data_IF_576675936277
#
_entry.id   IF_576675936277
#
_cell.length_a   1.000
_cell.length_b   1.000
_cell.length_c   1.000
_cell.angle_alpha   90.00
_cell.angle_beta   90.00
_cell.angle_gamma   90.00
#
_symmetry.space_group_name_H-M   'P 1'
#
loop_
_entity.id
_entity.type
_entity.pdbx_description
1 polymer ?
#
# COMPACT_ATOMS: atom_id res chain seq x y z
N UNK A 1 -0.28 11.07 8.86
CA UNK A 1 -1.38 11.88 7.28
C UNK A 1 0.67 12.21 6.71
N UNK A 2 0.81 12.27 5.63
CA UNK A 2 1.70 12.54 4.54
C UNK A 2 1.06 13.27 4.01
N UNK A 3 1.82 14.60 3.23
CA UNK A 3 1.71 15.41 2.11
C UNK A 3 2.83 15.23 0.68
N UNK A 4 2.42 14.18 0.21
CA UNK A 4 3.13 13.82 -0.94
C UNK A 4 3.67 13.95 -2.31
N UNK A 5 4.27 14.40 -2.73
CA UNK A 5 4.80 14.87 -4.23
C UNK A 5 5.26 13.31 -4.75
N UNK A 6 4.83 12.50 -5.46
CA UNK A 6 5.34 11.56 -6.20
C UNK A 6 6.38 12.05 -6.74
N UNK A 7 6.91 13.63 -7.32
CA UNK A 7 8.11 13.62 -8.20
C UNK A 7 9.28 13.78 -6.82
N UNK A 8 9.22 13.62 -5.51
CA UNK A 8 10.40 13.58 -4.96
C UNK A 8 10.85 11.77 -4.11
N UNK A 9 10.01 10.85 -4.81
CA UNK A 9 10.65 9.57 -4.88
C UNK A 9 10.87 8.90 -6.47
N UNK A 10 11.83 8.18 -5.85
CA UNK A 10 12.68 7.36 -7.21
C UNK A 10 11.89 7.30 -8.28
N UNK A 11 12.39 7.79 -9.37
CA UNK A 11 11.44 7.61 -10.52
C UNK A 11 9.85 7.51 -10.40
N UNK A 12 9.73 8.58 -9.59
CA UNK A 12 8.55 9.13 -9.01
C UNK A 12 7.50 8.23 -8.74
N UNK A 13 7.64 7.01 -8.24
CA UNK A 13 7.20 5.94 -7.62
C UNK A 13 7.38 5.34 -6.37
N UNK A 14 6.14 5.05 -5.64
CA UNK A 14 6.00 4.16 -4.46
C UNK A 14 6.15 2.52 -4.76
N UNK A 15 6.86 2.23 -4.51
CA UNK A 15 7.24 0.18 -4.84
C UNK A 15 6.43 -0.15 -3.94
N UNK A 16 6.15 -1.55 -4.66
CA UNK A 16 5.00 -2.56 -4.29
C UNK A 16 5.57 -2.94 -2.40
N UNK A 17 4.40 -2.29 -1.78
CA UNK A 17 4.27 -2.38 -0.39
C UNK A 17 3.18 -2.65 0.02
N UNK A 18 2.71 -3.16 1.59
CA UNK A 18 1.76 -3.65 2.14
C UNK A 18 2.38 -3.21 3.39
N UNK A 19 0.60 -2.80 4.10
CA UNK A 19 0.84 -2.52 5.59
C UNK A 19 -0.37 -2.98 6.39
N UNK A 20 -0.37 -3.00 7.53
CA UNK A 20 -1.60 -3.47 8.19
C UNK A 20 -2.33 -2.18 8.87
N UNK A 21 -2.13 -0.61 7.90
CA UNK A 21 -2.77 0.05 8.62
C UNK A 21 -3.95 0.42 7.23
N UNK A 22 -5.35 0.78 7.73
CA UNK A 22 -5.48 1.60 6.55
C UNK A 22 -5.23 2.98 5.53
N UNK A 23 -5.16 2.88 4.16
CA UNK A 23 -5.02 3.85 3.54
C UNK A 23 -5.65 5.11 3.22
N UNK A 24 -6.04 5.81 2.93
CA UNK A 24 -6.52 6.97 2.17
C UNK A 24 -5.86 7.50 1.47
N UNK A 25 -6.26 7.78 0.30
CA UNK A 25 -5.06 8.23 -1.06
C UNK A 25 -6.06 9.41 -1.68
N UNK A 26 -6.03 10.69 -1.50
CA UNK A 26 -6.94 12.01 -1.86
C UNK A 26 -5.84 12.54 -3.32
N UNK A 27 -6.25 12.62 -4.68
CA UNK A 27 -5.63 12.98 -5.66
C UNK A 27 -5.70 14.28 -5.95
N UNK A 28 -4.63 15.77 -5.23
CA UNK A 28 -4.99 16.74 -5.24
C UNK A 28 -4.55 17.14 -6.75
N UNK A 29 -3.80 16.86 -6.96
CA UNK A 29 -3.17 17.57 -8.45
C UNK A 29 -2.43 16.41 -9.40
N UNK A 30 -2.89 16.35 -10.65
CA UNK A 30 -2.33 15.26 -11.57
C UNK A 30 -2.76 13.91 -11.68
N UNK A 31 -2.18 13.16 -12.21
CA UNK A 31 -2.33 11.62 -12.61
C UNK A 31 -1.66 10.65 -11.78
N UNK A 32 -2.38 9.92 -11.44
CA UNK A 32 -1.47 8.53 -10.42
C UNK A 32 -2.07 7.20 -11.17
N UNK A 33 -1.02 6.21 -11.74
CA UNK A 33 -1.28 5.05 -11.76
C UNK A 33 -1.12 4.12 -10.54
N UNK A 34 -1.91 3.62 -9.97
CA UNK A 34 -2.23 2.53 -8.86
C UNK A 34 -2.32 1.08 -9.47
N UNK A 35 -1.45 0.11 -8.77
CA UNK A 35 -1.85 -0.97 -9.21
C UNK A 35 -1.85 -1.77 -7.44
N UNK A 36 -3.01 -2.78 -7.57
CA UNK A 36 -3.74 -3.38 -6.61
C UNK A 36 -3.85 -4.79 -7.29
N UNK A 37 -2.77 -5.67 -6.45
CA UNK A 37 -2.52 -7.28 -6.51
C UNK A 37 -2.56 -7.23 -8.60
N UNK A 38 -3.62 -7.73 -9.38
CA UNK A 38 -3.59 -8.10 -10.84
C UNK A 38 -4.22 -6.53 -11.58
N UNK A 39 -4.93 -5.51 -10.65
CA UNK A 39 -5.40 -4.40 -11.29
C UNK A 39 -4.67 -3.19 -11.07
N UNK A 40 -5.00 -2.57 -12.81
CA UNK A 40 -4.53 -1.14 -13.09
C UNK A 40 -5.61 -0.40 -12.81
N UNK A 41 -5.55 0.64 -12.19
CA UNK A 41 -6.16 2.22 -12.34
C UNK A 41 -5.23 3.67 -12.50
N UNK A 42 -6.40 4.27 -13.65
CA UNK A 42 -5.42 5.63 -13.43
C UNK A 42 -6.22 6.79 -12.68
N UNK A 43 -6.12 7.06 -11.58
CA UNK A 43 -6.76 8.16 -11.05
C UNK A 43 -5.90 9.68 -11.59
N UNK A 44 -7.30 10.05 -11.45
CA UNK A 44 -6.96 11.66 -12.02
C UNK A 44 -7.60 12.72 -10.64
N UNK A 45 -7.14 14.03 -11.15
CA UNK A 45 -7.43 14.96 -9.56
C UNK A 45 -8.75 15.32 -9.39
N UNK A 46 -9.43 15.44 -8.12
CA UNK A 46 -10.43 15.35 -7.44
C UNK A 46 -11.13 14.00 -7.22
N UNK A 47 -10.67 12.88 -7.60
CA UNK A 47 -10.87 11.38 -7.25
C UNK A 47 -10.16 11.11 -5.65
N UNK A 48 -9.95 9.93 -5.49
CA UNK A 48 -9.53 9.19 -4.17
C UNK A 48 -9.86 7.86 -4.67
N UNK A 49 -9.04 7.14 -3.27
CA UNK A 49 -9.01 5.17 -3.22
C UNK A 49 -8.50 5.31 -1.41
N UNK A 50 -9.29 4.81 -1.20
CA UNK A 50 -9.01 3.99 0.33
C UNK A 50 -8.47 2.68 0.12
N UNK A 51 -7.52 2.07 0.52
CA UNK A 51 -6.80 0.75 0.56
C UNK A 51 -6.88 0.00 1.71
N UNK A 52 -7.55 -1.28 1.96
CA UNK A 52 -7.64 -2.06 3.27
C UNK A 52 -6.31 -2.75 3.40
N UNK A 53 -6.52 -3.29 4.91
CA UNK A 53 -5.43 -3.68 5.48
C UNK A 53 -4.55 -4.75 4.68
N UNK A 54 -3.11 -5.26 4.98
CA UNK A 54 -2.43 -5.92 4.34
C UNK A 54 -2.80 -5.71 2.29
N UNK A 55 -2.95 -4.66 1.88
CA UNK A 55 -3.24 -5.04 1.12
C UNK A 55 -1.68 -4.40 -0.07
N UNK A 56 -1.52 -5.73 -1.00
CA UNK A 56 0.05 -5.29 -1.85
C UNK A 56 -0.28 -4.30 -3.36
N UNK A 57 0.36 -2.91 -3.01
CA UNK A 57 -0.31 -2.34 -3.61
C UNK A 57 0.90 -1.08 -4.32
N UNK A 58 1.43 -0.50 -5.45
CA UNK A 58 2.24 0.54 -5.46
C UNK A 58 1.45 1.62 -6.53
N UNK A 59 2.25 2.44 -6.49
CA UNK A 59 2.05 3.91 -7.03
C UNK A 59 2.73 4.62 -7.76
N UNK A 60 2.01 5.00 -9.03
CA UNK A 60 3.24 5.57 -10.29
C UNK A 60 2.95 6.94 -10.74
N UNK A 61 3.35 8.03 -11.02
CA UNK A 61 3.18 9.14 -11.97
C UNK A 61 4.26 9.20 -12.75
N UNK A 62 3.19 9.51 -14.36
CA UNK A 62 4.44 10.00 -15.57
C UNK A 62 4.64 11.53 -15.00
N UNK A 63 4.60 11.97 -14.26
CA UNK A 63 4.62 13.56 -13.65
C UNK A 63 4.34 14.41 -12.57
N UNK A 64 4.87 15.24 -12.36
CA UNK A 64 4.45 15.67 -10.81
C UNK A 64 2.88 14.94 -10.80
N UNK A 65 2.75 14.88 -9.12
CA UNK A 65 1.58 14.52 -8.62
C UNK A 65 1.41 14.88 -7.11
N UNK A 66 0.40 15.55 -7.01
CA UNK A 66 0.25 15.72 -4.89
C UNK A 66 -0.67 14.37 -4.82
N UNK A 67 -0.66 13.93 -3.76
CA UNK A 67 -1.40 12.68 -3.43
C UNK A 67 -1.34 12.87 -1.87
N UNK A 68 -2.03 14.00 -1.13
CA UNK A 68 -2.40 13.90 0.43
C UNK A 68 -2.73 12.48 0.95
N UNK A 69 -2.18 12.14 1.67
CA UNK A 69 -2.51 10.64 2.30
C UNK A 69 -2.49 11.07 3.73
N UNK A 70 -3.60 9.60 4.21
CA UNK A 70 -3.33 9.29 5.56
C UNK A 70 -3.35 7.81 5.84
N UNK A 71 -2.82 7.55 6.56
CA UNK A 71 -2.66 6.13 7.00
C UNK A 71 -2.82 5.46 8.71
N UNK A 72 -3.85 5.00 9.09
CA UNK A 72 -3.99 4.65 10.79
C UNK A 72 -4.09 3.10 10.39
N UNK A 73 -3.92 2.88 11.95
CA UNK A 73 -4.65 1.48 12.37
C UNK A 73 -6.20 1.17 12.57
N UNK A 74 -6.80 0.55 12.01
CA UNK A 74 -8.41 0.33 12.55
C UNK A 74 -8.98 0.67 13.44
N UNK A 75 -7.87 0.31 14.81
CA UNK A 75 -8.59 0.29 16.23
C UNK A 75 -8.40 2.13 16.48
N UNK A 76 -7.78 2.79 15.32
CA UNK A 76 -8.41 4.93 15.72
C UNK A 76 -9.42 4.72 15.40
N UNK A 77 -10.55 4.42 14.68
CA UNK A 77 -12.01 4.78 14.29
C UNK A 77 -12.73 4.33 15.70
N UNK A 78 -12.17 2.60 16.27
CA UNK A 78 -13.02 2.34 17.59
C UNK A 78 -11.78 1.56 17.98
N UNK A 79 -12.24 1.16 19.05
CA UNK A 79 -11.23 0.16 20.71
C UNK A 79 -11.65 -1.16 19.48
N UNK A 80 -10.88 -1.91 19.42
CA UNK A 80 -10.70 -3.46 18.88
C UNK A 80 -11.94 -4.24 20.21
N UNK A 81 -12.33 -3.74 20.86
CA UNK A 81 -13.22 -4.67 21.73
C UNK A 81 -14.48 -4.09 21.93
N UNK A 82 -14.65 -3.01 20.84
CA UNK A 82 -15.68 -1.71 21.50
C UNK A 82 -17.00 -2.71 20.45
N UNK A 83 -18.61 -2.26 20.40
CA UNK A 83 -19.62 -3.06 19.80
C UNK A 83 -19.15 -2.53 18.45
N UNK A 84 -18.65 -1.00 18.52
CA UNK A 84 -18.22 -0.23 17.20
C UNK A 84 -17.83 -0.83 16.58
N UNK A 85 -16.48 -1.44 16.92
CA UNK A 85 -15.14 -2.29 16.20
C UNK A 85 -15.77 -3.74 15.28
N UNK A 86 -16.49 -4.37 16.13
CA UNK A 86 -16.94 -5.34 15.89
C UNK A 86 -18.27 -5.42 15.00
N UNK A 87 -18.76 -4.46 15.18
CA UNK A 87 -20.13 -4.23 13.92
C UNK A 87 -19.91 -3.70 12.67
N UNK A 88 -19.22 -3.01 12.52
CA UNK A 88 -19.03 -1.90 11.58
C UNK A 88 -17.82 -1.74 10.91
N UNK A 89 -16.52 -2.40 11.88
CA UNK A 89 -15.10 -2.03 11.46
C UNK A 89 -14.70 -3.48 10.41
N UNK A 90 -14.44 -4.36 11.44
CA UNK A 90 -14.41 -5.77 11.43
C UNK A 90 -14.58 -6.20 10.36
N UNK A 91 -16.46 -6.56 9.79
CA UNK A 91 -16.48 -6.70 8.49
C UNK A 91 -15.94 -6.24 7.23
N UNK A 92 -15.91 -5.23 7.51
CA UNK A 92 -14.99 -4.30 6.67
C UNK A 92 -13.77 -5.14 6.21
N UNK A 93 -12.58 -4.81 7.27
CA UNK A 93 -11.42 -5.23 7.14
C UNK A 93 -10.76 -6.49 7.05
N UNK A 94 -11.78 -7.45 7.53
CA UNK A 94 -11.84 -8.86 7.45
C UNK A 94 -12.53 -9.22 6.23
N UNK A 95 -13.05 -8.53 5.63
CA UNK A 95 -13.95 -8.90 4.13
C UNK A 95 -13.22 -9.05 2.49
N UNK A 96 -12.77 -9.53 1.83
CA UNK A 96 -12.26 -9.03 0.82
C UNK A 96 -12.61 -7.76 -0.23
N UNK A 97 -12.56 -6.78 0.57
CA UNK A 97 -12.85 -5.74 -0.01
C UNK A 97 -11.14 -4.77 -0.41
N UNK A 98 -10.39 -5.22 -1.19
CA UNK A 98 -9.31 -4.72 -1.58
C UNK A 98 -9.30 -2.77 -1.17
N UNK A 99 -10.16 -2.52 -1.58
CA UNK A 99 -9.64 -1.64 -2.10
C UNK A 99 -11.27 -0.97 -2.57
N UNK A 100 -11.65 0.92 -2.60
CA UNK A 100 -12.41 0.78 -3.18
C UNK A 100 -12.24 2.87 -3.61
N UNK A 101 -12.22 2.92 -4.88
CA UNK A 101 -12.31 3.83 -5.85
C UNK A 101 -12.93 5.15 -5.78
N UNK A 102 -12.84 6.05 -5.27
CA UNK A 102 -14.03 7.79 -5.34
C UNK A 102 -14.02 8.30 -6.47
N UNK A 103 -14.75 8.62 -7.11
CA UNK A 103 -15.12 9.19 -8.47
C UNK A 103 -16.07 10.59 -7.77
N UNK A 104 -15.61 11.80 -8.11
CA UNK A 104 -15.89 12.54 -7.82
C UNK A 104 -17.84 13.02 -8.14
N UNK A 105 -17.88 12.11 -9.65
CA UNK A 105 -19.31 12.17 -9.68
C UNK A 105 -20.47 11.64 -9.01
N UNK A 106 -20.15 10.73 -8.23
CA UNK A 106 -20.79 9.73 -7.87
C UNK A 106 -21.30 10.11 -6.47
N UNK A 107 -22.30 10.67 -5.64
CA UNK A 107 -23.13 11.33 -4.82
C UNK A 107 -22.36 11.06 -3.64
N UNK A 108 -22.35 10.21 -3.28
CA UNK A 108 -21.63 9.33 -2.24
C UNK A 108 -20.32 9.52 -1.68
N UNK A 109 -19.68 9.28 -2.64
CA UNK A 109 -18.32 8.83 -3.29
C UNK A 109 -17.65 10.41 -2.76
N UNK A 110 -18.45 11.35 -3.49
CA UNK A 110 -18.16 12.94 -3.63
C UNK A 110 -18.26 13.60 -1.97
N UNK A 111 -19.06 12.73 -1.19
CA UNK A 111 -19.06 13.08 0.14
C UNK A 111 -18.08 13.01 0.82
N UNK A 112 -17.43 11.36 0.58
CA UNK A 112 -16.41 10.83 1.10
C UNK A 112 -14.76 11.72 1.04
N UNK A 113 -14.83 12.19 -0.72
CA UNK A 113 -14.03 12.76 -0.91
C UNK A 113 -14.00 13.93 -0.08
N UNK A 114 -14.99 14.81 -0.04
CA UNK A 114 -14.92 16.12 0.66
C UNK A 114 -14.84 15.91 2.49
N UNK A 115 -15.18 14.79 2.89
CA UNK A 115 -14.60 14.51 4.54
C UNK A 115 -12.64 14.21 4.16
N UNK A 116 -12.54 13.87 3.42
CA UNK A 116 -10.77 13.49 3.11
C UNK A 116 -10.11 14.60 2.97
N UNK A 117 -10.40 15.38 2.66
CA UNK A 117 -10.08 17.06 2.16
C UNK A 117 -10.37 17.80 3.46
N UNK A 118 -11.09 17.46 4.18
CA UNK A 118 -11.72 17.77 5.40
C UNK A 118 -10.39 17.48 6.61
N UNK A 119 -9.97 16.22 6.39
CA UNK A 119 -9.17 15.49 7.14
C UNK A 119 -7.62 16.15 6.90
N UNK A 120 -7.06 16.28 5.55
CA UNK A 120 -6.17 16.67 5.21
C UNK A 120 -6.08 18.44 5.58
N UNK A 121 -7.55 19.10 5.46
CA UNK A 121 -7.07 20.56 5.89
C UNK A 121 -7.08 20.66 7.52
N UNK A 122 -7.76 20.12 8.25
CA UNK A 122 -7.46 20.05 9.76
C UNK A 122 -6.07 19.58 10.45
N UNK A 123 -4.89 18.97 9.51
CA UNK A 123 -4.21 18.65 9.70
C UNK A 123 -3.09 20.28 9.93
N UNK A 124 -3.71 21.58 9.34
CA UNK A 124 -2.78 22.94 9.47
C UNK A 124 -4.09 23.47 10.90
N UNK A 125 -4.86 22.63 11.25
CA UNK A 125 -5.15 23.29 12.44
C UNK A 125 -4.06 23.06 13.52
N UNK A 126 -4.32 23.97 14.67
CA UNK A 126 -3.50 23.90 15.58
C UNK A 126 -3.70 23.42 16.96
N UNK A 127 -5.27 23.48 17.30
CA UNK A 127 -5.74 23.58 18.94
C UNK A 127 -6.45 22.00 18.83
N UNK A 128 -7.20 21.83 18.09
CA UNK A 128 -8.24 20.19 18.11
C UNK A 128 -7.90 19.15 16.78
N UNK A 129 -6.82 19.66 16.22
CA UNK A 129 -6.78 18.35 15.02
C UNK A 129 -6.58 16.84 15.02
N UNK A 130 -6.57 16.50 16.37
CA UNK A 130 -6.65 15.21 16.91
C UNK A 130 -7.88 14.90 17.45
N UNK A 131 -8.74 15.54 17.46
CA UNK A 131 -10.13 15.56 18.01
C UNK A 131 -10.92 15.71 16.89
N UNK A 132 -10.64 16.22 15.80
CA UNK A 132 -11.55 16.83 14.94
C UNK A 132 -10.87 15.64 13.69
N UNK A 133 -10.39 15.00 13.15
CA UNK A 133 -9.55 14.02 13.18
C UNK A 133 -10.01 12.45 13.31
N UNK A 134 -10.39 12.64 14.32
CA UNK A 134 -11.25 11.27 14.87
C UNK A 134 -12.04 11.25 14.98
N UNK A 135 -13.15 12.52 14.64
CA UNK A 135 -14.50 12.22 14.51
C UNK A 135 -14.88 12.29 12.93
N UNK A 136 -13.99 12.82 12.26
CA UNK A 136 -13.96 12.85 11.22
C UNK A 136 -14.02 11.58 10.14
N UNK A 137 -12.52 10.81 10.90
CA UNK A 137 -12.47 9.32 10.27
C UNK A 137 -13.86 8.49 10.75
N UNK A 138 -14.37 8.80 11.44
CA UNK A 138 -16.00 7.96 12.32
C UNK A 138 -16.90 8.46 10.80
N UNK A 139 -16.53 9.57 10.74
CA UNK A 139 -18.18 10.45 9.48
C UNK A 139 -17.41 9.48 8.18
N UNK A 140 -16.34 9.47 7.59
CA UNK A 140 -15.82 8.73 6.36
C UNK A 140 -16.11 7.47 6.95
N UNK A 141 -16.08 6.42 7.96
CA UNK A 141 -15.98 5.64 7.73
C UNK A 141 -18.09 5.23 7.80
N UNK A 142 -18.64 5.85 8.45
CA UNK A 142 -19.85 5.48 8.37
C UNK A 142 -20.45 5.71 6.80
N UNK A 143 -20.11 6.58 6.03
CA UNK A 143 -20.63 7.08 4.84
C UNK A 143 -19.72 5.81 3.68
N UNK A 144 -18.92 4.82 4.15
CA UNK A 144 -18.07 3.70 3.33
C UNK A 144 -19.39 2.46 3.71
N UNK A 145 -19.61 2.62 5.19
CA UNK A 145 -20.07 1.33 5.63
C UNK A 145 -21.69 1.42 5.18
N UNK A 146 -22.23 2.31 5.01
CA UNK A 146 -23.73 2.48 4.20
C UNK A 146 -23.88 2.42 2.79
N UNK A 147 -22.98 2.42 2.61
CA UNK A 147 -22.71 2.36 0.82
C UNK A 147 -22.02 0.97 0.48
N UNK A 148 -21.16 0.82 1.26
CA UNK A 148 -20.58 -0.56 0.71
C UNK A 148 -21.36 -1.95 0.62
N UNK A 149 -21.75 -2.67 -0.38
CA UNK A 149 -22.54 -3.79 -0.19
C UNK A 149 -22.09 -4.73 0.35
N UNK A 150 -21.52 -5.22 1.41
CA UNK A 150 -20.81 -6.28 2.47
C UNK A 150 -21.06 -7.80 2.16
N UNK A 151 -22.31 -7.65 1.53
CA UNK A 151 -23.28 -9.15 1.16
C UNK A 151 -22.81 -10.10 -0.33
N UNK A 152 -22.49 -9.13 -1.09
CA UNK A 152 -22.34 -9.59 -2.61
C UNK A 152 -21.06 -10.30 -2.93
N UNK A 153 -19.94 -10.81 -2.28
CA UNK A 153 -18.71 -10.92 -3.21
C UNK A 153 -18.46 -12.53 -1.81
N UNK A 154 -19.48 -13.24 -1.51
CA UNK A 154 -18.85 -14.28 -0.62
C UNK A 154 -18.04 -15.43 -1.48
N UNK A 155 -18.27 -15.52 -3.24
CA UNK A 155 -17.97 -16.80 -4.34
C UNK A 155 -16.30 -16.65 -4.40
N UNK A 156 -15.32 -15.69 -4.44
CA UNK A 156 -14.39 -15.38 -4.77
C UNK A 156 -12.96 -15.23 -4.36
N UNK A 157 -13.39 -16.27 -3.14
CA UNK A 157 -12.56 -15.42 -1.55
C UNK A 157 -11.19 -16.14 -1.16
N UNK A 158 -11.23 -17.40 -0.99
CA UNK A 158 -10.40 -18.30 -0.04
C UNK A 158 -8.94 -18.31 -0.99
N UNK A 159 -8.89 -18.37 -2.45
CA UNK A 159 -7.56 -18.54 -3.04
C UNK A 159 -7.23 -17.24 -3.37
N UNK A 160 -8.01 -15.54 -3.61
CA UNK A 160 -6.78 -14.67 -3.44
C UNK A 160 -6.34 -14.52 -2.00
N UNK A 161 -6.68 -14.66 -0.93
CA UNK A 161 -6.57 -13.98 0.36
C UNK A 161 -5.34 -15.05 0.29
N UNK A 162 -5.13 -16.50 0.75
CA UNK A 162 -3.91 -17.38 0.48
C UNK A 162 -3.01 -16.83 0.00
N UNK A 163 -3.06 -16.81 -1.71
CA UNK A 163 -1.95 -16.39 -2.33
C UNK A 163 -1.59 -14.78 -2.07
N UNK A 164 -2.29 -14.05 -1.93
CA UNK A 164 -1.30 -12.88 -1.10
C UNK A 164 -0.68 -12.96 0.19
N UNK A 165 -1.21 -13.64 1.24
CA UNK A 165 -0.27 -13.95 1.92
C UNK A 165 1.01 -14.59 1.99
N UNK A 166 0.96 -15.67 1.07
CA UNK A 166 1.98 -16.62 0.65
C UNK A 166 3.37 -15.30 -0.25
N UNK A 167 2.51 -14.47 -1.08
CA UNK A 167 3.30 -13.37 -1.68
C UNK A 167 4.10 -12.67 -0.53
N UNK A 168 3.21 -12.38 0.33
CA UNK A 168 4.06 -11.64 1.63
C UNK A 168 4.80 -11.85 2.19
N UNK A 169 4.51 -13.08 2.60
CA UNK A 169 5.78 -14.21 3.48
C UNK A 169 7.05 -14.06 2.96
N UNK A 170 6.87 -14.44 1.54
CA UNK A 170 7.96 -14.19 0.20
C UNK A 170 8.91 -12.79 -0.02
N UNK A 171 7.61 -12.05 0.02
CA UNK A 171 8.33 -10.46 0.06
C UNK A 171 9.12 -10.07 1.85
N UNK A 172 8.35 -10.55 2.51
CA UNK A 172 9.16 -10.25 4.06
C UNK A 172 10.40 -10.81 4.17
N UNK A 173 10.82 -11.74 3.87
CA UNK A 173 11.94 -12.79 3.76
C UNK A 173 13.00 -12.09 2.70
N UNK A 174 12.46 -11.45 1.55
CA UNK A 174 13.47 -11.07 0.31
C UNK A 174 13.89 -9.36 1.16
N UNK A 175 12.88 -8.62 2.47
CA UNK A 175 13.45 -7.31 2.61
C UNK A 175 13.97 -7.56 4.19
N UNK A 176 14.26 -8.83 4.19
CA UNK A 176 14.94 -9.66 5.94
C UNK A 176 16.14 -9.60 5.88
N UNK A 177 16.20 -10.44 4.72
CA UNK A 177 17.40 -10.99 3.82
C UNK A 177 18.48 -10.54 3.01
N UNK A 178 17.82 -9.17 1.91
CA UNK A 178 18.06 -8.93 1.19
C UNK A 178 20.01 -8.86 0.73
N UNK A 179 20.69 -8.24 2.05
CA UNK A 179 21.76 -8.54 1.72
C UNK A 179 22.90 -10.01 1.88
N UNK A 180 22.33 -10.79 1.97
CA UNK A 180 22.85 -12.39 1.68
C UNK A 180 22.68 -12.65 0.19
N UNK A 181 23.14 -13.96 0.03
CA UNK A 181 22.75 -14.71 -0.96
C UNK A 181 21.72 -16.07 -1.06
N UNK A 182 20.52 -15.55 -1.53
CA UNK A 182 19.64 -15.82 -1.26
C UNK A 182 19.08 -16.67 -2.69
N UNK A 183 18.23 -17.77 -2.74
CA UNK A 183 17.78 -18.43 -4.09
C UNK A 183 16.39 -18.26 -4.23
N UNK A 184 15.73 -18.26 -5.34
CA UNK A 184 14.69 -18.33 -5.83
C UNK A 184 13.88 -19.72 -4.67
N UNK A 185 14.95 -20.93 -3.87
CA UNK A 185 14.36 -22.28 -3.54
C UNK A 185 13.81 -21.24 -2.20
N UNK A 186 15.11 -20.60 -1.23
CA UNK A 186 14.67 -20.21 0.02
C UNK A 186 13.39 -19.04 -0.13
N UNK A 187 13.21 -18.49 -1.31
CA UNK A 187 11.67 -17.47 -1.16
C UNK A 187 10.69 -18.42 -0.92
N UNK A 188 11.05 -19.28 -2.20
CA UNK A 188 9.84 -20.72 -2.14
C UNK A 188 9.50 -21.01 -1.46
N UNK A 189 10.57 -21.76 -0.07
CA UNK A 189 10.52 -22.37 0.96
C UNK A 189 9.57 -21.45 2.19
N UNK A 190 10.04 -20.38 1.97
CA UNK A 190 9.12 -19.23 3.45
C UNK A 190 7.35 -19.45 2.87
N UNK A 191 7.32 -19.41 1.89
CA UNK A 191 5.64 -19.76 1.98
C UNK A 191 5.12 -21.37 1.33
N UNK A 192 6.10 -22.32 1.97
CA UNK A 192 5.88 -23.62 1.60
C UNK A 192 5.16 -23.60 0.29
N UNK A 193 5.95 -23.14 -0.76
CA UNK A 193 5.48 -23.36 -2.29
C UNK A 193 6.28 -23.90 -2.75
N UNK A 194 6.53 -24.45 -4.19
CA UNK A 194 7.29 -24.46 -5.70
C UNK A 194 8.08 -23.39 -6.23
N UNK A 195 9.06 -23.30 -6.73
CA UNK A 195 9.50 -22.31 -7.66
C UNK A 195 8.47 -21.77 -8.45
N UNK A 196 8.32 -22.76 -9.16
CA UNK A 196 6.75 -22.13 -10.53
C UNK A 196 5.86 -21.68 -9.60
N UNK A 197 5.15 -21.80 -8.44
CA UNK A 197 4.44 -21.10 -7.83
C UNK A 197 4.92 -19.65 -7.20
N UNK A 198 6.01 -19.87 -6.74
CA UNK A 198 6.32 -18.60 -6.46
C UNK A 198 6.74 -17.53 -7.56
N UNK A 199 7.08 -17.91 -8.76
CA UNK A 199 7.17 -17.08 -10.04
C UNK A 199 5.99 -16.93 -10.62
N UNK A 200 4.97 -17.77 -10.31
CA UNK A 200 3.58 -17.49 -10.57
C UNK A 200 2.68 -16.40 -9.94
N UNK A 201 3.15 -16.45 -8.56
CA UNK A 201 2.37 -15.44 -7.77
C UNK A 201 3.12 -13.98 -7.65
N UNK A 202 4.26 -13.85 -7.76
CA UNK A 202 4.99 -12.85 -7.93
C UNK A 202 5.05 -11.86 -9.94
N UNK A 203 4.54 -13.05 -10.59
CA UNK A 203 4.20 -12.60 -11.73
C UNK A 203 2.89 -12.16 -11.60
N UNK A 204 1.97 -12.79 -11.12
CA UNK A 204 0.73 -12.13 -11.06
C UNK A 204 0.27 -11.35 -10.87
N UNK A 205 0.68 -11.00 -9.53
CA UNK A 205 0.52 -9.57 -8.44
C UNK A 205 1.45 -8.30 -8.15
N UNK A 206 3.01 -8.43 -9.23
CA UNK A 206 3.78 -7.83 -8.95
C UNK A 206 4.28 -7.39 -10.30
N UNK A 207 3.81 -8.27 -11.45
CA UNK A 207 4.49 -7.96 -12.76
C UNK A 207 5.82 -8.19 -12.89
N UNK A 208 6.42 -8.61 -12.01
CA UNK A 208 8.12 -9.04 -12.06
C UNK A 208 8.36 -10.65 -11.31
N UNK A 209 9.44 -10.82 -12.03
CA UNK A 209 10.07 -12.30 -10.75
C UNK A 209 10.19 -12.10 -9.69
N UNK A 210 10.25 -12.80 -8.78
CA UNK A 210 11.14 -12.74 -7.46
C UNK A 210 12.45 -12.33 -7.56
N UNK A 211 13.37 -12.90 -8.72
CA UNK A 211 14.87 -12.21 -8.35
C UNK A 211 14.94 -10.59 -8.98
N UNK A 212 13.93 -10.18 -9.86
CA UNK A 212 14.02 -9.25 -10.08
C UNK A 212 13.62 -8.36 -9.47
N UNK A 213 12.69 -8.82 -8.17
CA UNK A 213 12.12 -7.92 -7.46
C UNK A 213 13.26 -7.49 -6.08
N UNK A 214 14.10 -8.74 -5.63
CA UNK A 214 15.21 -8.85 -4.84
C UNK A 214 16.28 -7.26 -5.49
N UNK A 215 16.26 -8.06 -6.76
CA UNK A 215 17.32 -6.75 -7.13
C UNK A 215 17.06 -5.51 -7.09
N UNK A 216 15.82 -5.36 -7.63
CA UNK A 216 15.13 -3.80 -7.29
C UNK A 216 14.92 -3.36 -5.58
N UNK A 217 15.17 -4.60 -5.05
CA UNK A 217 14.93 -4.18 -3.48
C UNK A 217 16.42 -3.89 -3.15
N UNK A 218 17.44 -4.22 -3.36
CA UNK A 218 18.82 -4.17 -3.62
C UNK A 218 19.51 -2.85 -3.90
N UNK A 219 18.92 -2.77 -5.01
CA UNK A 219 19.10 -1.21 -5.70
C UNK A 219 18.45 -0.13 -5.02
N UNK A 220 17.17 -0.21 -4.26
CA UNK A 220 16.54 0.95 -3.99
C UNK A 220 17.37 1.11 -2.27
N UNK A 221 18.11 -0.10 -1.34
CA UNK A 221 18.56 0.11 -0.49
C UNK A 221 20.21 0.84 -0.84
N UNK A 222 20.51 0.44 -1.62
CA UNK A 222 21.82 0.94 -2.26
C UNK A 222 21.57 2.87 -2.54
N UNK A 223 20.75 3.07 -3.12
CA UNK A 223 20.11 4.43 -3.23
C UNK A 223 20.12 5.35 -2.46
N UNK A 224 19.25 4.70 -0.81
CA UNK A 224 19.02 4.75 -0.24
C UNK A 224 20.62 5.05 1.16
N UNK A 225 21.41 4.11 0.77
CA UNK A 225 22.56 4.27 1.07
C UNK A 225 23.81 5.44 0.99
N UNK A 226 23.48 5.63 -0.81
CA UNK A 226 24.12 6.72 -1.63
C UNK A 226 24.13 7.90 -0.96
N UNK A 227 22.64 7.97 -0.71
CA UNK A 227 22.00 9.24 -0.35
C UNK A 227 22.53 9.91 0.85
N UNK A 228 22.61 9.07 1.62
CA UNK A 228 22.77 8.99 3.44
C UNK A 228 23.95 9.20 3.94
N UNK A 229 25.04 8.39 2.97
CA UNK A 229 26.69 8.21 3.63
C UNK A 229 27.27 8.36 2.85
N UNK A 230 28.94 8.40 3.02
CA UNK A 230 29.78 8.80 2.80
C UNK A 230 30.63 7.81 2.29
N UNK A 231 29.63 6.39 2.56
CA UNK A 231 30.78 5.26 1.87
C UNK A 231 30.83 5.00 0.71
N UNK A 232 31.72 3.75 0.56
CA UNK A 232 32.45 3.83 -1.22
C UNK A 232 31.54 2.84 -1.39
N UNK A 233 31.14 2.83 -3.13
CA UNK A 233 29.90 1.91 -3.75
C UNK A 233 30.34 0.82 -3.61
N UNK A 234 31.69 0.45 -3.71
CA UNK A 234 32.22 -1.33 -3.29
C UNK A 234 31.99 -1.63 -1.80
N UNK A 235 31.68 -0.67 -0.95
CA UNK A 235 31.90 -1.04 0.51
C UNK A 235 29.44 -0.98 0.74
N UNK A 236 28.84 -0.06 0.34
CA UNK A 236 27.73 -0.28 -0.13
C UNK A 236 26.84 -1.14 -1.02
N UNK A 237 27.74 -1.88 -2.26
CA UNK A 237 27.34 -3.03 -2.90
C UNK A 237 27.25 -4.14 -2.16
N UNK A 238 28.50 -4.19 -1.40
CA UNK A 238 28.56 -5.40 -0.16
C UNK A 238 27.59 -5.16 0.42
N UNK A 239 27.44 -4.55 1.22
CA UNK A 239 25.90 -4.31 2.45
C UNK A 239 24.81 -4.97 1.86
N UNK A 240 24.63 -4.44 0.34
CA UNK A 240 23.20 -4.73 -0.56
C UNK A 240 22.90 -5.76 -0.85
N UNK A 241 24.07 -6.71 -0.65
CA UNK A 241 23.98 -8.45 -1.35
C UNK A 241 24.32 -8.27 -2.85
N UNK A 242 25.21 -7.08 -3.42
CA UNK A 242 25.97 -7.34 -4.44
C UNK A 242 27.51 -7.57 -4.40
N UNK A 243 27.56 -9.08 -5.08
CA UNK A 243 29.10 -9.77 -4.73
C UNK A 243 29.94 -9.22 -5.78
N UNK A 244 29.79 -8.69 -6.83
CA UNK A 244 30.69 -8.32 -7.98
C UNK A 244 30.13 -6.63 -8.05
N UNK A 245 31.21 -6.14 -8.36
CA UNK A 245 30.78 -4.39 -8.85
C UNK A 245 30.55 -4.20 -10.45
N UNK A 246 30.25 -5.52 -11.46
CA UNK A 246 30.46 -5.32 -12.65
C UNK A 246 29.50 -5.90 -12.92
N UNK A 247 28.21 -5.67 -12.26
CA UNK A 247 26.26 -5.77 -12.93
C UNK A 247 26.26 -4.49 -13.24
#
# INVERSE_FOLDING_TARGET
>A
FYYEDLSVFDFNCVEWHWHTELEFIYIESGTVTLWIGEDQFNLTEGNGIFINTKVIHRLYSPSKALIPNFVFMPSFIAPCDSLIYQKYILPIISYPLPFLIFHKEVCWQAKVLSIMRQIISAQDSVSSKELLTSSLLQNLWLEIFENTDISYQEEHKEHSTASQARLQLMMQFIHLNYSQSISLDDIAEQAMVSKSTALNLFRKYLHITPVNYLINYRLKQAGQLLSKTEKKVSLISSETGFHNVDY
#
